data_IF_665539661484
#
_entry.id   IF_665539661484
#
_cell.length_a   1.000
_cell.length_b   1.000
_cell.length_c   1.000
_cell.angle_alpha   90.00
_cell.angle_beta   90.00
_cell.angle_gamma   90.00
#
_symmetry.space_group_name_H-M   'P 1'
#
loop_
_entity.id
_entity.type
_entity.pdbx_description
1 polymer ?
#
# COMPACT_ATOMS: atom_id res chain seq x y z
N UNK A 1 -11.99 -5.64 -6.63
CA UNK A 1 -12.22 -4.77 -7.99
C UNK A 1 -10.72 -4.54 -8.32
N UNK A 2 -9.98 -3.96 -7.52
CA UNK A 2 -8.94 -3.01 -8.13
C UNK A 2 -7.70 -3.89 -9.32
N UNK A 3 -8.22 -5.43 -8.82
CA UNK A 3 -6.24 -5.95 -9.06
C UNK A 3 -7.21 -6.91 -10.57
N UNK A 4 -8.76 -6.62 -10.66
CA UNK A 4 -9.11 -7.38 -11.98
C UNK A 4 -9.17 -6.19 -12.99
N UNK A 5 -9.24 -4.80 -12.61
CA UNK A 5 -8.75 -3.57 -13.31
C UNK A 5 -7.76 -3.43 -13.90
N UNK A 6 -6.68 -3.75 -13.09
CA UNK A 6 -4.93 -3.50 -13.72
C UNK A 6 -4.99 -5.00 -14.55
N UNK A 7 -5.31 -6.19 -14.15
CA UNK A 7 -5.07 -6.92 -15.07
C UNK A 7 -5.81 -6.55 -16.47
N UNK A 8 -6.24 -5.98 -16.67
CA UNK A 8 -7.57 -5.70 -18.11
C UNK A 8 -6.62 -5.05 -18.13
N UNK A 9 -6.04 -3.85 -17.81
CA UNK A 9 -5.45 -2.57 -18.26
C UNK A 9 -4.25 -3.51 -18.95
N UNK A 10 -3.37 -4.71 -18.43
CA UNK A 10 -2.30 -4.87 -19.09
C UNK A 10 -2.66 -5.48 -20.00
N UNK A 11 -3.54 -5.82 -20.51
CA UNK A 11 -3.50 -6.10 -21.65
C UNK A 11 -3.99 -5.48 -22.77
N UNK A 12 -3.47 -6.01 -24.28
CA UNK A 12 -3.23 -5.04 -25.32
C UNK A 12 -4.47 -4.52 -25.34
N UNK A 13 -5.00 -3.20 -26.02
CA UNK A 13 -5.67 -2.68 -26.18
C UNK A 13 -6.67 -3.28 -27.28
N UNK A 14 -7.69 -3.23 -27.29
CA UNK A 14 -8.92 -4.14 -28.33
C UNK A 14 -10.07 -3.17 -28.97
N UNK A 15 -10.74 -2.67 -29.83
CA UNK A 15 -11.86 -1.72 -30.19
C UNK A 15 -13.01 -2.16 -29.36
N UNK A 16 -13.54 -3.73 -28.85
CA UNK A 16 -14.32 -4.32 -27.97
C UNK A 16 -14.35 -3.55 -26.65
N UNK A 17 -13.37 -2.95 -26.06
CA UNK A 17 -13.08 -2.60 -25.12
C UNK A 17 -13.85 -1.00 -24.85
N UNK A 18 -14.33 -0.06 -25.39
CA UNK A 18 -15.24 0.82 -25.50
C UNK A 18 -16.35 0.55 -26.28
N UNK A 19 -16.48 -0.59 -26.85
CA UNK A 19 -17.86 -1.09 -27.32
C UNK A 19 -18.59 -2.06 -26.30
N UNK A 20 -18.45 -1.81 -25.54
CA UNK A 20 -19.43 -2.27 -23.82
C UNK A 20 -20.44 -2.00 -23.80
N UNK A 21 -21.28 -2.61 -23.16
CA UNK A 21 -22.76 -1.84 -22.00
C UNK A 21 -22.17 -1.48 -20.66
N UNK A 22 -20.86 -1.44 -20.32
CA UNK A 22 -20.92 -1.60 -18.95
C UNK A 22 -20.35 0.15 -18.81
N UNK A 23 -21.24 0.79 -18.29
CA UNK A 23 -21.18 1.79 -18.05
C UNK A 23 -20.85 2.57 -16.23
N UNK A 24 -20.79 1.63 -15.16
CA UNK A 24 -20.55 1.73 -14.11
C UNK A 24 -20.10 0.37 -13.43
N UNK A 25 -19.01 0.53 -12.23
CA UNK A 25 -18.61 -0.35 -11.36
C UNK A 25 -18.50 -0.39 -9.95
N UNK A 26 -18.61 -1.14 -9.70
CA UNK A 26 -19.01 -1.07 -8.03
C UNK A 26 -17.66 -2.34 -7.35
N UNK A 27 -17.00 -1.85 -6.45
CA UNK A 27 -16.26 -2.97 -5.84
C UNK A 27 -14.90 -2.23 -4.54
N UNK A 28 -13.76 -2.72 -4.49
CA UNK A 28 -12.93 -2.46 -3.76
C UNK A 28 -11.82 -2.63 -4.10
N UNK A 29 -10.63 -1.65 -3.64
CA UNK A 29 -9.06 -1.98 -3.52
C UNK A 29 -8.44 -1.35 -5.42
N UNK A 30 -9.28 -0.31 -5.78
CA UNK A 30 -9.17 0.54 -7.17
C UNK A 30 -7.95 1.23 -6.46
N UNK A 31 -6.96 0.78 -7.46
CA UNK A 31 -6.04 2.13 -6.97
C UNK A 31 -5.89 3.44 -7.45
N UNK A 32 -5.13 4.55 -7.22
CA UNK A 32 -5.27 5.55 -7.38
C UNK A 32 -4.46 5.64 -9.44
N UNK A 33 -3.47 5.03 -9.21
CA UNK A 33 -2.53 5.07 -10.24
C UNK A 33 -3.26 4.74 -11.76
N UNK A 34 -4.15 3.48 -11.91
CA UNK A 34 -4.64 2.74 -12.78
C UNK A 34 -6.28 3.54 -12.92
N UNK A 35 -6.42 4.73 -11.59
CA UNK A 35 -8.27 4.91 -11.94
C UNK A 35 -8.68 5.47 -13.22
N UNK A 36 -7.72 6.62 -13.84
CA UNK A 36 -7.87 7.78 -15.04
C UNK A 36 -7.92 6.96 -16.22
N UNK A 37 -7.00 6.01 -16.44
CA UNK A 37 -6.74 5.16 -17.27
C UNK A 37 -7.77 3.99 -17.45
N UNK A 38 -7.92 3.08 -16.45
CA UNK A 38 -8.65 2.14 -16.61
C UNK A 38 -10.39 3.12 -16.98
N UNK A 39 -10.89 4.25 -15.96
CA UNK A 39 -12.09 4.63 -16.71
C UNK A 39 -12.41 5.60 -18.26
N UNK A 40 -10.86 5.71 -18.49
CA UNK A 40 -10.86 6.01 -20.15
C UNK A 40 -11.14 5.38 -20.84
N UNK A 41 -10.21 4.08 -21.00
CA UNK A 41 -9.76 3.08 -22.00
C UNK A 41 -11.43 1.94 -22.31
N UNK A 42 -12.17 1.60 -20.88
CA UNK A 42 -13.22 0.84 -20.66
C UNK A 42 -14.13 1.86 -20.93
N UNK A 43 -14.63 3.35 -20.87
CA UNK A 43 -15.53 3.88 -21.30
C UNK A 43 -16.63 3.84 -19.95
N UNK A 44 -16.13 4.20 -18.42
CA UNK A 44 -16.63 3.84 -17.36
C UNK A 44 -17.41 5.45 -16.74
N UNK A 45 -18.62 5.44 -16.92
CA UNK A 45 -19.02 6.63 -15.76
C UNK A 45 -18.80 6.91 -14.69
N UNK A 46 -18.87 5.52 -14.30
CA UNK A 46 -19.46 5.84 -12.28
C UNK A 46 -18.24 4.60 -11.65
N UNK A 47 -17.56 5.23 -11.23
CA UNK A 47 -16.64 4.36 -10.10
C UNK A 47 -16.89 4.01 -8.76
N UNK A 48 -17.61 3.62 -8.33
CA UNK A 48 -18.08 3.54 -6.89
C UNK A 48 -16.99 2.43 -6.07
N UNK A 49 -16.07 3.14 -5.56
CA UNK A 49 -15.61 2.66 -4.44
C UNK A 49 -15.81 2.42 -3.48
N UNK A 50 -15.78 1.19 -2.70
CA UNK A 50 -16.13 1.35 -1.28
C UNK A 50 -14.65 0.53 -0.15
N UNK A 51 -14.89 1.36 0.75
CA UNK A 51 -14.41 0.22 2.21
C UNK A 51 -14.86 -0.40 3.30
N UNK A 52 -14.56 -1.23 3.44
CA UNK A 52 -14.67 -1.97 4.62
C UNK A 52 -14.49 -3.04 4.91
N UNK A 53 -14.43 -3.99 6.11
CA UNK A 53 -14.13 -4.94 6.56
C UNK A 53 -15.39 -6.08 7.52
N UNK A 54 -14.95 -7.44 7.18
CA UNK A 54 -16.33 -7.69 7.97
C UNK A 54 -16.78 -7.53 9.39
N UNK A 55 -15.36 -7.47 9.87
CA UNK A 55 -15.38 -7.66 11.50
C UNK A 55 -15.37 -6.10 11.61
N UNK A 56 -15.18 -5.13 11.24
CA UNK A 56 -15.27 -3.77 11.73
C UNK A 56 -16.30 -3.20 11.83
N UNK A 57 -16.63 -1.83 12.30
CA UNK A 57 -18.32 -1.06 12.44
C UNK A 57 -17.65 0.11 10.82
N UNK A 58 -17.21 0.16 10.59
CA UNK A 58 -16.79 1.44 9.54
C UNK A 58 -16.76 0.83 7.99
N UNK A 59 -17.45 1.81 7.13
CA UNK A 59 -17.37 1.83 6.14
C UNK A 59 -17.52 3.02 5.42
N UNK A 60 -16.59 3.45 3.95
CA UNK A 60 -16.76 4.41 3.83
C UNK A 60 -17.46 4.24 2.14
N UNK A 61 -17.76 4.96 1.17
CA UNK A 61 -19.01 4.85 0.11
C UNK A 61 -18.12 6.00 -0.62
N UNK A 62 -17.97 5.64 -1.98
CA UNK A 62 -17.58 6.74 -3.29
C UNK A 62 -18.91 7.13 -3.72
N UNK A 63 -20.12 7.28 -3.20
CA UNK A 63 -21.48 7.74 -3.40
C UNK A 63 -21.38 9.13 -4.52
N UNK A 64 -20.73 9.81 -4.32
CA UNK A 64 -20.57 11.22 -5.57
C UNK A 64 -19.96 10.91 -6.82
N UNK A 65 -19.43 9.53 -6.82
CA UNK A 65 -18.60 9.54 -8.10
C UNK A 65 -17.47 10.00 -8.11
N UNK A 66 -16.48 10.62 -6.98
CA UNK A 66 -15.37 11.14 -7.08
C UNK A 66 -14.50 10.77 -7.52
N UNK A 67 -13.00 10.96 -8.33
CA UNK A 67 -12.05 10.12 -8.73
C UNK A 67 -11.23 9.67 -7.41
N UNK A 68 -10.56 8.86 -7.85
CA UNK A 68 -9.38 8.21 -6.77
C UNK A 68 -9.67 8.01 -5.28
N UNK A 69 -10.62 7.93 -4.96
CA UNK A 69 -11.74 7.83 -3.47
C UNK A 69 -12.18 6.51 -3.25
N UNK A 70 -11.90 6.57 -1.59
CA UNK A 70 -12.72 5.38 -1.25
C UNK A 70 -14.25 5.92 -1.16
N UNK A 71 -14.24 7.14 -1.27
CA UNK A 71 -15.24 7.84 -0.82
C UNK A 71 -15.63 8.66 0.63
N UNK A 72 -16.92 8.51 1.13
CA UNK A 72 -17.47 9.15 2.58
C UNK A 72 -17.57 8.33 3.37
N UNK A 73 -17.11 8.74 4.89
CA UNK A 73 -17.54 7.74 6.31
C UNK A 73 -19.31 7.72 5.96
N UNK A 74 -20.12 6.34 6.93
CA UNK A 74 -21.30 6.57 7.10
C UNK A 74 -21.37 6.40 8.76
N UNK A 75 -20.35 6.40 8.74
CA UNK A 75 -20.02 6.32 10.34
C UNK A 75 -19.25 7.39 10.96
N UNK A 76 -18.75 6.91 12.23
CA UNK A 76 -17.80 8.01 13.03
C UNK A 76 -16.24 7.58 13.31
N UNK A 77 -15.36 8.10 12.10
CA UNK A 77 -14.39 8.40 11.68
C UNK A 77 -13.11 8.93 11.87
N UNK A 78 -12.27 8.85 12.60
CA UNK A 78 -11.21 9.20 12.97
C UNK A 78 -10.00 8.69 12.58
N UNK A 79 -8.78 9.85 12.40
CA UNK A 79 -7.71 9.48 11.85
C UNK A 79 -6.76 10.17 12.87
N UNK A 80 -5.78 9.18 13.48
CA UNK A 80 -4.98 9.77 14.34
C UNK A 80 -3.66 9.57 14.03
N UNK A 81 -2.31 10.17 14.07
CA UNK A 81 -0.97 10.26 13.66
C UNK A 81 -0.67 8.86 14.69
N UNK A 82 0.24 8.21 14.01
CA UNK A 82 0.76 6.49 14.17
C UNK A 82 2.17 6.78 13.53
N UNK A 83 2.90 5.83 14.68
CA UNK A 83 4.48 5.77 14.88
C UNK A 83 4.26 4.50 14.33
N UNK A 84 4.53 4.25 13.07
CA UNK A 84 4.67 2.70 12.12
C UNK A 84 5.92 1.88 12.70
N UNK A 85 7.37 2.78 13.79
CA UNK A 85 8.27 2.17 14.19
C UNK A 85 8.04 1.57 15.37
N UNK A 86 7.31 1.79 16.53
CA UNK A 86 7.01 1.87 17.81
C UNK A 86 5.76 1.12 17.68
N UNK A 87 4.94 0.87 16.22
CA UNK A 87 3.93 -0.15 16.35
C UNK A 87 2.73 0.64 17.57
N UNK A 88 2.67 2.11 17.75
CA UNK A 88 2.16 3.02 19.02
C UNK A 88 1.44 4.18 17.94
N UNK A 89 0.57 4.48 18.66
CA UNK A 89 -0.57 5.92 18.70
C UNK A 89 0.41 7.08 19.01
N UNK A 90 0.28 8.27 18.71
CA UNK A 90 1.17 9.36 18.79
C UNK A 90 -0.08 10.26 19.96
N UNK A 91 0.51 10.34 21.18
CA UNK A 91 -0.05 11.23 21.93
C UNK A 91 0.50 12.60 22.29
N UNK A 92 -0.40 13.84 22.57
CA UNK A 92 0.00 14.75 22.65
C UNK A 92 0.51 15.16 24.83
N UNK A 93 1.24 16.31 24.44
CA UNK A 93 1.65 15.95 25.81
C UNK A 93 0.81 16.11 27.20
N UNK A 94 -0.85 16.39 26.52
CA UNK A 94 -1.65 16.15 27.58
C UNK A 94 -2.24 14.32 27.94
N UNK A 95 -1.49 14.04 27.02
CA UNK A 95 -1.92 12.02 26.71
C UNK A 95 -3.53 12.07 25.74
N UNK A 96 -3.95 13.05 25.33
CA UNK A 96 -4.79 12.53 24.07
C UNK A 96 -4.26 12.65 22.50
N UNK A 97 -5.00 11.64 22.08
CA UNK A 97 -4.56 11.00 20.89
C UNK A 97 -4.56 12.33 19.58
N UNK A 98 -3.18 12.39 19.11
CA UNK A 98 -2.86 13.45 17.93
C UNK A 98 -3.66 13.08 16.74
N UNK A 99 -4.63 14.18 16.12
CA UNK A 99 -5.35 13.94 14.63
C UNK A 99 -4.52 13.92 13.98
N UNK A 100 -4.57 13.30 12.85
CA UNK A 100 -4.12 13.55 11.52
C UNK A 100 -4.48 14.67 10.74
N UNK A 101 -3.22 15.71 9.98
CA UNK A 101 -3.85 16.58 9.30
C UNK A 101 -4.40 16.00 7.45
N UNK A 102 -4.90 17.26 7.48
CA UNK A 102 -5.84 17.10 5.94
C UNK A 102 -4.58 16.93 5.10
N UNK A 103 -4.56 15.57 4.02
CA UNK A 103 -3.51 15.23 3.35
C UNK A 103 -2.77 14.17 4.51
N UNK A 104 -2.50 14.45 5.44
CA UNK A 104 -1.52 12.94 6.25
C UNK A 104 -1.74 11.76 6.10
N UNK A 105 -1.52 10.99 6.31
CA UNK A 105 -1.61 9.61 6.39
C UNK A 105 -1.99 9.65 8.40
N UNK A 106 -3.41 9.06 8.38
CA UNK A 106 -3.44 8.56 10.19
C UNK A 106 -3.68 6.90 10.10
N UNK A 107 -3.95 6.87 11.46
CA UNK A 107 -4.55 5.40 11.54
C UNK A 107 -5.92 5.41 11.36
N UNK A 108 -6.94 4.93 10.73
CA UNK A 108 -8.29 4.72 11.25
C UNK A 108 -8.85 3.99 12.22
N UNK A 109 -9.52 5.29 12.81
CA UNK A 109 -10.10 4.36 14.10
C UNK A 109 -12.13 4.40 13.61
N UNK A 110 -12.77 3.65 13.91
CA UNK A 110 -13.54 3.95 13.59
C UNK A 110 -14.99 3.49 15.57
N UNK A 111 -15.62 4.81 15.44
CA UNK A 111 -16.47 4.55 16.78
C UNK A 111 -17.01 3.74 16.78
N UNK A 112 -17.23 3.14 18.38
CA UNK A 112 -18.08 2.06 18.45
C UNK A 112 -19.47 2.48 19.27
N UNK A 113 -20.48 2.32 18.86
CA UNK A 113 -21.92 2.71 19.89
C UNK A 113 -22.56 1.79 19.69
N UNK A 114 -24.27 1.68 19.80
CA UNK A 114 -25.33 1.46 19.96
C UNK A 114 -25.78 0.81 17.83
N UNK A 115 -25.13 1.86 17.21
CA UNK A 115 -25.12 2.38 15.47
C UNK A 115 -24.05 1.28 15.10
N UNK A 116 -23.25 1.32 15.87
CA UNK A 116 -21.84 1.25 14.52
C UNK A 116 -21.43 0.12 16.07
N UNK A 117 -21.47 -1.16 15.99
CA UNK A 117 -21.11 -2.45 16.95
C UNK A 117 -19.83 -2.92 16.01
N UNK A 118 -18.71 -3.27 17.17
CA UNK A 118 -18.30 -4.32 16.69
C UNK A 118 -18.23 -5.33 17.38
N UNK A 119 -18.08 -6.60 16.17
CA UNK A 119 -18.80 -7.77 16.57
C UNK A 119 -17.72 -9.18 16.85
N UNK A 120 -16.43 -8.50 17.03
CA UNK A 120 -15.20 -9.08 17.34
C UNK A 120 -14.86 -10.23 16.48
N UNK A 121 -13.61 -10.60 17.03
CA UNK A 121 -13.16 -12.28 17.03
C UNK A 121 -13.74 -13.09 17.32
N UNK A 122 -13.39 -14.30 16.52
CA UNK A 122 -13.52 -15.13 17.22
C UNK A 122 -12.30 -15.75 18.44
N UNK A 123 -11.31 -14.70 18.75
CA UNK A 123 -10.60 -15.03 19.40
C UNK A 123 -10.72 -13.85 20.37
N UNK A 124 -11.29 -13.63 21.63
CA UNK A 124 -11.35 -12.27 22.45
C UNK A 124 -10.32 -12.00 22.86
N UNK A 125 -9.25 -12.35 22.92
CA UNK A 125 -7.88 -11.32 23.54
C UNK A 125 -7.31 -10.69 21.95
N UNK A 126 -8.10 -11.63 20.99
CA UNK A 126 -7.78 -10.55 19.94
C UNK A 126 -8.31 -9.40 19.44
N UNK A 127 -9.56 -9.72 19.89
CA UNK A 127 -10.86 -8.46 19.34
C UNK A 127 -9.98 -7.57 20.79
N UNK A 128 -10.05 -7.49 22.19
CA UNK A 128 -9.97 -6.79 23.08
C UNK A 128 -8.35 -5.87 22.39
N UNK A 129 -7.56 -6.07 21.74
CA UNK A 129 -5.93 -5.79 20.98
C UNK A 129 -7.04 -4.67 19.95
N UNK A 130 -7.72 -4.39 19.81
CA UNK A 130 -8.62 -4.08 18.58
C UNK A 130 -9.40 -2.96 18.89
N UNK A 131 -9.45 -2.83 20.22
CA UNK A 131 -10.11 -1.78 21.24
C UNK A 131 -9.49 -0.92 22.09
N UNK A 132 -9.70 0.25 21.41
CA UNK A 132 -9.13 1.60 22.20
C UNK A 132 -10.35 2.02 22.84
N UNK A 133 -10.28 2.74 24.43
CA UNK A 133 -10.84 3.50 25.17
C UNK A 133 -10.40 4.67 25.37
N UNK A 134 -11.17 5.52 25.50
CA UNK A 134 -11.36 7.08 26.12
C UNK A 134 -10.16 7.88 25.16
N UNK A 135 -10.20 7.49 24.08
CA UNK A 135 -9.41 8.11 22.96
C UNK A 135 -9.74 9.46 22.46
N UNK A 136 -10.77 9.82 22.56
CA UNK A 136 -11.74 11.81 22.73
C UNK A 136 -12.00 11.91 23.85
N UNK A 137 -12.66 11.23 24.54
CA UNK A 137 -13.85 11.59 25.53
C UNK A 137 -13.54 10.00 26.40
N UNK A 138 -13.71 10.70 27.68
CA UNK A 138 -13.89 9.87 29.07
C UNK A 138 -15.04 8.58 28.53
N UNK A 139 -14.87 7.42 28.29
CA UNK A 139 -16.23 6.40 28.36
C UNK A 139 -16.36 5.92 26.74
N UNK A 140 -15.53 6.74 25.61
CA UNK A 140 -15.84 6.66 24.35
C UNK A 140 -14.94 5.25 24.23
N UNK A 141 -15.08 4.59 23.02
CA UNK A 141 -15.07 3.37 22.52
C UNK A 141 -14.62 3.00 20.69
N UNK A 142 -13.20 2.98 20.42
CA UNK A 142 -13.38 2.96 19.43
C UNK A 142 -12.63 1.69 18.87
N UNK A 143 -12.27 1.30 17.49
CA UNK A 143 -12.17 0.09 17.14
C UNK A 143 -10.51 0.32 16.15
N UNK A 144 -9.71 -0.10 16.31
CA UNK A 144 -8.43 0.25 15.29
C UNK A 144 -8.10 -0.63 14.10
N UNK A 145 -8.86 -0.26 13.15
CA UNK A 145 -9.19 -0.84 11.77
C UNK A 145 -7.38 -1.74 11.57
N UNK A 146 -6.64 -1.19 11.36
CA UNK A 146 -4.95 -1.50 11.40
C UNK A 146 -4.90 -0.92 10.13
N UNK A 147 -5.64 0.17 9.69
CA UNK A 147 -5.46 0.88 7.92
C UNK A 147 -4.97 1.68 8.46
N UNK A 148 -4.21 2.51 7.12
CA UNK A 148 -3.80 3.77 7.31
C UNK A 148 -4.56 4.54 6.11
N UNK A 149 -4.97 5.93 6.77
CA UNK A 149 -6.21 6.77 5.27
C UNK A 149 -5.60 7.83 5.51
N UNK A 150 -6.00 8.38 4.19
CA UNK A 150 -5.50 10.47 4.55
C UNK A 150 -6.90 10.82 3.91
N UNK A 151 -7.42 12.24 4.35
CA UNK A 151 -8.57 13.01 4.31
C UNK A 151 -7.90 13.44 2.85
N UNK A 152 -8.36 13.61 1.48
CA UNK A 152 -7.96 14.17 0.31
C UNK A 152 -8.90 15.13 -0.29
N UNK A 153 -8.65 16.13 -0.74
CA UNK A 153 -9.10 17.23 -1.66
C UNK A 153 -10.26 16.57 -2.77
N UNK A 154 -11.47 16.71 -3.22
CA UNK A 154 -11.85 15.76 -4.03
C UNK A 154 -13.23 17.22 -4.82
N UNK A 155 -12.62 18.33 -4.56
CA UNK A 155 -13.63 19.44 -5.29
C UNK A 155 -14.77 19.87 -4.57
N UNK A 156 -16.25 20.49 -4.68
CA UNK A 156 -17.17 20.32 -4.48
C UNK A 156 -17.77 19.02 -4.02
N UNK A 157 -17.55 18.17 -2.94
CA UNK A 157 -18.52 17.55 -2.73
C UNK A 157 -19.74 17.53 -1.20
N UNK A 158 -19.98 18.90 -1.22
CA UNK A 158 -21.05 19.51 0.28
C UNK A 158 -20.20 19.60 1.56
N UNK A 159 -19.01 19.66 1.66
CA UNK A 159 -17.79 19.64 2.47
C UNK A 159 -18.08 18.47 3.50
N UNK A 160 -18.89 17.09 2.72
CA UNK A 160 -18.62 15.47 3.20
C UNK A 160 -16.81 15.35 3.15
N UNK A 161 -16.49 14.72 4.28
CA UNK A 161 -14.87 14.73 3.80
C UNK A 161 -14.85 13.37 3.10
N UNK A 162 -13.91 13.64 1.85
CA UNK A 162 -13.71 11.98 1.39
C UNK A 162 -12.30 11.94 1.59
N UNK A 163 -11.73 10.22 1.64
CA UNK A 163 -10.91 9.71 2.11
C UNK A 163 -10.08 8.63 1.01
N UNK A 164 -8.50 8.43 1.08
CA UNK A 164 -8.32 7.49 0.00
C UNK A 164 -6.99 6.92 0.99
N UNK A 165 -7.66 5.25 0.77
CA UNK A 165 -6.23 4.21 1.57
C UNK A 165 -5.22 4.79 1.27
N UNK A 166 -4.37 4.37 2.25
CA UNK A 166 -3.03 4.69 1.87
C UNK A 166 -1.95 3.09 2.18
N UNK A 167 -2.39 2.38 3.26
CA UNK A 167 -1.91 1.27 3.47
C UNK A 167 -2.06 0.15 4.59
N UNK A 168 -1.42 -0.65 4.60
CA UNK A 168 -2.08 -1.25 6.16
C UNK A 168 -0.75 -1.09 7.08
N UNK A 169 -0.76 -0.93 7.94
CA UNK A 169 0.27 -0.82 9.05
C UNK A 169 1.34 -1.96 8.95
N UNK A 170 0.85 -3.51 9.10
CA UNK A 170 1.49 -4.70 8.80
C UNK A 170 2.00 -4.49 7.24
N UNK A 171 2.05 -3.80 6.55
CA UNK A 171 3.02 -3.69 5.50
C UNK A 171 3.46 -2.53 4.80
N UNK A 172 3.21 -1.45 5.34
CA UNK A 172 4.11 -0.41 5.86
C UNK A 172 5.36 -0.50 6.40
N UNK A 173 6.40 0.12 6.11
CA UNK A 173 7.75 0.33 6.58
C UNK A 173 8.62 1.66 6.97
N UNK A 174 9.34 1.43 7.92
CA UNK A 174 10.29 2.38 8.15
C UNK A 174 11.59 2.26 7.88
N UNK A 175 12.26 3.34 7.04
CA UNK A 175 13.43 3.37 6.39
C UNK A 175 14.25 4.81 6.46
N UNK A 176 15.42 4.74 7.39
CA UNK A 176 15.65 5.97 7.25
C UNK A 176 15.49 7.13 8.12
N UNK A 177 14.24 6.79 9.12
CA UNK A 177 13.54 7.92 9.66
C UNK A 177 12.25 7.95 9.01
N UNK A 178 11.83 7.31 7.89
CA UNK A 178 10.65 8.07 6.93
C UNK A 178 9.95 6.35 6.89
N UNK A 179 8.64 7.20 7.17
CA UNK A 179 7.34 6.16 6.93
C UNK A 179 7.22 6.04 5.41
N UNK A 180 7.47 4.76 4.81
CA UNK A 180 7.58 3.97 3.23
C UNK A 180 5.90 3.39 3.05
N UNK A 181 4.88 4.22 2.55
CA UNK A 181 3.84 2.94 2.03
C UNK A 181 4.37 2.34 0.87
N UNK A 182 4.11 0.86 1.41
CA UNK A 182 4.09 0.06 -0.15
C UNK A 182 3.25 0.22 -1.46
N UNK A 183 2.06 0.34 -1.02
CA UNK A 183 1.33 1.13 -2.21
C UNK A 183 1.78 2.01 -3.08
N UNK A 184 1.97 2.89 -2.08
CA UNK A 184 2.35 4.35 -2.96
C UNK A 184 3.85 4.30 -3.90
N UNK A 185 4.86 3.45 -3.16
CA UNK A 185 6.02 2.72 -4.15
C UNK A 185 5.40 1.98 -5.00
N UNK A 186 4.71 0.75 -5.11
CA UNK A 186 4.13 0.01 -5.74
C UNK A 186 3.66 0.79 -6.80
N UNK A 187 2.72 1.70 -6.68
CA UNK A 187 1.82 2.49 -7.85
C UNK A 187 2.97 3.05 -8.93
N UNK A 188 3.77 4.51 -8.14
CA UNK A 188 4.81 4.53 -9.11
C UNK A 188 6.03 3.63 -9.74
N UNK A 189 6.10 2.54 -9.28
CA UNK A 189 6.87 1.22 -10.08
C UNK A 189 6.03 0.85 -11.45
N UNK A 190 4.93 0.38 -10.92
CA UNK A 190 3.88 0.28 -12.02
C UNK A 190 3.92 1.28 -13.14
N UNK A 191 4.18 2.74 -13.07
CA UNK A 191 4.01 3.32 -14.39
C UNK A 191 5.31 3.21 -15.01
N UNK A 192 6.46 2.46 -14.57
CA UNK A 192 7.74 2.14 -15.85
C UNK A 192 7.07 0.88 -16.61
N UNK A 193 7.50 1.21 -17.62
CA UNK A 193 6.54 0.77 -19.14
C UNK A 193 7.49 -0.98 -18.88
N UNK A 194 8.38 -0.90 -18.15
CA UNK A 194 8.74 -2.41 -18.38
C UNK A 194 8.48 -3.47 -16.96
N UNK A 195 7.55 -3.00 -16.37
CA UNK A 195 7.19 -3.64 -15.13
C UNK A 195 5.52 -3.50 -15.19
N UNK A 196 4.95 -4.97 -15.40
CA UNK A 196 3.82 -5.58 -15.51
C UNK A 196 2.74 -5.00 -13.59
N UNK A 197 3.58 -5.65 -13.02
CA UNK A 197 2.82 -5.68 -11.57
C UNK A 197 3.94 -5.94 -10.24
N UNK A 198 4.11 -4.86 -9.66
CA UNK A 198 4.82 -4.71 -8.45
C UNK A 198 4.42 -5.10 -6.86
N UNK A 199 5.19 -5.81 -6.07
CA UNK A 199 4.33 -6.26 -4.90
C UNK A 199 5.68 -5.44 -3.71
N UNK A 200 5.41 -4.47 -3.41
CA UNK A 200 6.36 -4.18 -1.91
C UNK A 200 6.50 -3.93 -0.84
N UNK A 201 7.58 -4.65 -0.26
CA UNK A 201 7.57 -5.03 0.98
C UNK A 201 8.93 -4.47 2.25
N UNK A 202 9.26 -4.63 2.99
CA UNK A 202 10.37 -3.83 3.80
C UNK A 202 11.19 -4.92 4.49
N UNK A 203 12.30 -5.49 4.09
CA UNK A 203 13.14 -6.10 4.93
C UNK A 203 14.05 -5.88 5.24
N UNK A 204 14.19 -6.42 6.60
CA UNK A 204 15.59 -6.42 7.40
C UNK A 204 16.83 -6.44 6.82
N UNK A 205 17.36 -5.36 7.36
CA UNK A 205 19.05 -5.23 7.04
C UNK A 205 19.74 -5.64 8.11
N UNK A 206 21.07 -6.21 8.10
CA UNK A 206 21.64 -6.11 9.58
C UNK A 206 21.91 -4.70 9.84
N UNK A 207 22.53 -4.29 10.55
CA UNK A 207 23.59 -3.10 10.84
C UNK A 207 22.59 -1.79 11.16
N UNK A 208 21.28 -1.83 10.04
CA UNK A 208 20.23 -0.78 10.17
C UNK A 208 19.34 -0.58 11.24
N UNK A 209 18.68 0.47 11.30
CA UNK A 209 17.52 0.80 12.01
C UNK A 209 16.33 0.60 10.87
N UNK A 210 15.18 -0.31 11.25
CA UNK A 210 14.34 -0.06 10.70
C UNK A 210 14.51 -1.44 9.20
N UNK A 211 13.29 -0.92 8.23
CA UNK A 211 13.65 -2.26 6.81
C UNK A 211 13.67 -1.67 5.94
N UNK A 212 14.65 -2.13 5.55
CA UNK A 212 14.51 -1.37 3.69
C UNK A 212 13.68 -1.64 2.97
N UNK A 213 13.51 -1.22 1.61
CA UNK A 213 12.26 -1.54 0.54
C UNK A 213 12.93 -2.50 -0.46
N UNK A 214 12.12 -3.43 -0.45
CA UNK A 214 12.24 -4.83 -1.85
C UNK A 214 10.97 -4.98 -2.40
N UNK A 215 11.29 -4.49 -3.59
CA UNK A 215 10.26 -5.15 -4.77
C UNK A 215 10.51 -6.20 -5.19
N UNK A 216 9.69 -7.38 -5.08
CA UNK A 216 9.27 -8.20 -6.22
C UNK A 216 8.58 -7.48 -7.74
N UNK A 217 8.37 -7.57 -8.95
CA UNK A 217 8.30 -7.54 -9.92
C UNK A 217 7.84 -8.53 -10.88
N UNK A 218 6.52 -8.59 -11.70
CA UNK A 218 7.02 -9.10 -13.03
C UNK A 218 6.76 -8.19 -14.54
N UNK A 219 7.54 -8.51 -15.43
CA UNK A 219 7.83 -7.68 -16.48
C UNK A 219 6.29 -8.28 -17.32
N UNK A 220 6.37 -7.68 -18.25
CA UNK A 220 5.42 -7.90 -19.67
C UNK A 220 6.09 -8.99 -20.75
N UNK A 221 4.96 -9.93 -20.69
CA UNK A 221 5.62 -10.81 -21.77
C UNK A 221 6.71 -10.37 -22.81
N UNK A 222 7.74 -10.82 -22.97
CA UNK A 222 8.93 -10.93 -23.86
C UNK A 222 9.59 -9.61 -23.77
N UNK A 223 9.82 -8.63 -22.58
CA UNK A 223 10.31 -7.73 -22.22
C UNK A 223 11.77 -8.03 -21.60
N UNK A 224 12.31 -7.25 -22.46
CA UNK A 224 13.82 -7.02 -21.95
C UNK A 224 14.35 -5.99 -21.24
N UNK A 225 14.28 -6.39 -19.67
CA UNK A 225 14.72 -5.93 -18.90
C UNK A 225 15.90 -4.78 -18.74
N UNK A 226 15.89 -3.79 -19.24
CA UNK A 226 16.91 -2.56 -18.99
C UNK A 226 17.07 -1.67 -17.48
N UNK A 227 17.89 -2.16 -16.84
CA UNK A 227 18.08 -2.09 -15.31
C UNK A 227 18.79 -0.61 -15.40
N UNK A 228 19.01 -0.38 -15.99
CA UNK A 228 19.61 1.35 -16.50
C UNK A 228 18.17 2.15 -16.00
N UNK A 229 17.43 1.89 -17.45
CA UNK A 229 16.36 2.18 -17.42
C UNK A 229 15.80 2.70 -16.44
N UNK A 230 15.25 1.19 -15.56
CA UNK A 230 14.46 1.09 -14.16
C UNK A 230 15.29 2.01 -13.01
N UNK A 231 16.36 2.25 -12.83
CA UNK A 231 17.34 2.96 -12.36
C UNK A 231 17.14 4.36 -12.08
N UNK A 232 17.19 4.87 -13.40
CA UNK A 232 17.01 5.96 -13.72
C UNK A 232 15.48 6.78 -13.16
N UNK A 233 14.95 5.97 -13.45
CA UNK A 233 13.06 6.07 -13.68
C UNK A 233 13.15 5.98 -11.85
N UNK A 234 13.25 4.86 -11.62
CA UNK A 234 13.45 5.25 -9.77
C UNK A 234 13.96 6.06 -8.98
N UNK A 235 15.11 6.65 -9.66
CA UNK A 235 15.98 7.98 -9.22
C UNK A 235 14.98 9.18 -9.47
N UNK A 236 14.35 9.21 -10.37
CA UNK A 236 13.67 10.66 -10.85
C UNK A 236 12.34 10.77 -9.74
N UNK A 237 11.34 9.54 -9.44
CA UNK A 237 10.81 9.87 -9.35
C UNK A 237 10.06 8.79 -8.08
N UNK A 238 11.17 8.85 -6.92
CA UNK A 238 11.14 8.43 -6.01
C UNK A 238 11.98 8.93 -4.54
N UNK A 239 11.22 9.83 -3.98
CA UNK A 239 12.36 10.11 -2.72
C UNK A 239 13.60 8.96 -2.52
N UNK A 240 14.93 9.62 -1.59
CA UNK A 240 15.70 8.71 -1.57
C UNK A 240 15.47 7.48 -0.78
N UNK A 241 14.54 8.02 0.38
CA UNK A 241 14.14 6.85 1.60
C UNK A 241 12.57 5.32 1.10
N UNK A 242 12.45 6.53 -0.26
CA UNK A 242 11.40 5.84 -0.97
C UNK A 242 11.69 4.39 -1.85
N UNK A 243 13.08 4.52 -2.25
CA UNK A 243 13.66 3.84 -3.24
C UNK A 243 13.74 2.27 -2.42
N UNK A 244 13.07 1.17 -3.34
CA UNK A 244 13.68 0.15 -2.98
C UNK A 244 15.33 -0.31 -2.58
N UNK A 245 15.50 -0.78 -1.83
CA UNK A 245 17.22 -1.25 -1.55
C UNK A 245 17.48 -2.21 -2.86
N UNK A 246 16.08 -2.85 -2.49
CA UNK A 246 16.42 -4.68 -3.02
C UNK A 246 14.93 -4.75 -4.60
N UNK A 247 15.35 -4.91 -5.58
CA UNK A 247 14.26 -5.48 -6.70
C UNK A 247 14.82 -7.45 -7.27
N UNK A 248 13.46 -7.75 -6.82
CA UNK A 248 13.81 -9.22 -7.13
C UNK A 248 12.60 -9.39 -8.26
N UNK A 249 13.47 -9.74 -9.73
CA UNK A 249 12.14 -9.84 -10.79
C UNK A 249 11.74 -11.62 -10.78
N UNK A 250 11.06 -11.95 -11.10
CA UNK A 250 9.82 -13.06 -10.66
C UNK A 250 9.18 -13.81 -12.25
N UNK A 251 8.64 -14.40 -12.57
CA UNK A 251 8.19 -15.22 -13.77
C UNK A 251 6.41 -14.51 -13.04
N UNK A 252 5.68 -14.63 -11.92
CA UNK A 252 4.48 -14.29 -11.64
C UNK A 252 4.55 -14.23 -10.15
N UNK A 253 3.31 -13.86 -9.71
CA UNK A 253 3.48 -13.11 -8.22
C UNK A 253 2.44 -14.15 -7.47
N UNK A 254 2.65 -14.43 -6.43
CA UNK A 254 1.44 -15.32 -5.61
C UNK A 254 0.42 -14.29 -5.51
N UNK A 255 -0.77 -15.20 -5.87
CA UNK A 255 -2.13 -14.12 -5.12
C UNK A 255 -3.22 -15.31 -4.66
N UNK A 256 -3.73 -14.66 -3.98
CA UNK A 256 -5.36 -15.13 -3.08
C UNK A 256 -5.99 -15.39 -4.24
N UNK A 257 -7.27 -16.59 -3.69
CA UNK A 257 -8.38 -16.41 -4.68
C UNK A 257 -9.34 -15.76 -4.89
N UNK A 258 -9.13 -14.12 -4.67
CA UNK A 258 -9.68 -12.85 -4.78
C UNK A 258 -8.27 -12.04 -6.03
N UNK A 259 -7.42 -12.34 -5.70
CA UNK A 259 -6.17 -12.08 -6.67
C UNK A 259 -5.50 -10.74 -5.91
N UNK A 260 -5.67 -10.64 -4.22
CA UNK A 260 -4.52 -10.10 -3.71
C UNK A 260 -3.18 -10.50 -3.85
N UNK A 261 -2.22 -9.47 -3.87
CA UNK A 261 -0.71 -10.27 -3.98
C UNK A 261 -0.54 -10.21 -2.15
N UNK A 262 0.53 -11.70 -2.44
CA UNK A 262 0.58 -12.25 -1.14
C UNK A 262 2.35 -11.45 -1.09
N UNK A 263 2.33 -11.16 0.23
CA UNK A 263 3.52 -10.57 1.18
C UNK A 263 4.45 -11.56 1.69
N UNK A 264 3.73 -12.86 2.39
CA UNK A 264 3.95 -13.51 3.72
C UNK A 264 5.47 -13.96 3.38
N UNK A 265 5.53 -15.02 2.07
CA UNK A 265 6.67 -15.50 1.74
C UNK A 265 7.57 -15.24 1.23
N UNK A 266 7.36 -13.61 0.18
CA UNK A 266 8.31 -12.70 0.06
C UNK A 266 9.16 -12.20 1.17
N UNK A 267 8.25 -11.35 2.38
CA UNK A 267 8.89 -11.08 3.19
C UNK A 267 9.99 -12.03 4.27
N UNK A 268 9.67 -13.94 4.66
CA UNK A 268 10.31 -14.70 4.90
C UNK A 268 11.10 -15.06 3.87
N UNK A 269 11.31 -15.22 2.88
CA UNK A 269 12.29 -15.08 1.85
C UNK A 269 13.58 -13.94 1.68
N UNK A 270 13.12 -12.58 1.76
CA UNK A 270 14.01 -10.95 2.01
C UNK A 270 14.61 -11.54 0.75
N UNK A 271 15.77 -11.16 0.70
CA UNK A 271 17.00 -10.76 -0.25
C UNK A 271 17.43 -12.44 -0.15
N UNK A 272 17.38 -13.15 0.48
CA UNK A 272 18.27 -14.50 0.36
C UNK A 272 18.16 -15.25 -1.15
N UNK A 273 19.45 -15.40 -1.66
CA UNK A 273 19.89 -15.45 -3.18
C UNK A 273 19.42 -17.37 -3.00
N UNK A 274 19.67 -18.30 -2.20
CA UNK A 274 19.20 -19.65 -2.11
C UNK A 274 17.90 -19.64 -2.14
N UNK A 275 16.72 -18.66 -1.42
CA UNK A 275 15.42 -19.10 -1.67
C UNK A 275 14.89 -18.56 -2.69
N UNK A 276 15.36 -18.16 -4.12
CA UNK A 276 14.76 -17.29 -4.76
C UNK A 276 14.46 -17.93 -6.01
N UNK A 277 15.78 -19.56 -6.43
CA UNK A 277 15.09 -20.21 -7.59
C UNK A 277 15.41 -19.61 -8.48
N UNK A 278 14.47 -19.25 -9.74
CA UNK A 278 15.45 -18.67 -10.55
C UNK A 278 15.25 -17.15 -10.79
N UNK A 279 14.93 -16.65 -10.15
CA UNK A 279 14.15 -15.40 -10.00
C UNK A 279 15.76 -14.54 -10.03
N UNK A 280 15.89 -13.40 -10.55
CA UNK A 280 16.93 -12.34 -10.32
C UNK A 280 16.97 -11.45 -9.86
N UNK A 281 17.93 -11.16 -8.45
CA UNK A 281 18.23 -10.08 -7.87
C UNK A 281 18.94 -9.34 -7.98
N UNK A 282 18.47 -8.02 -7.41
CA UNK A 282 19.38 -6.77 -7.63
C UNK A 282 19.67 -5.91 -6.45
N UNK A 283 20.66 -5.18 -6.28
CA UNK A 283 20.40 -4.40 -5.02
C UNK A 283 21.21 -2.71 -5.40
N UNK A 284 20.37 -1.86 -5.16
CA UNK A 284 21.01 -0.54 -4.52
C UNK A 284 22.32 -0.16 -3.90
N UNK A 285 23.15 -0.64 -4.04
CA UNK A 285 24.56 0.08 -2.90
C UNK A 285 24.77 1.07 -2.63
N UNK A 286 24.90 1.44 -1.10
CA UNK A 286 25.06 2.97 -0.89
C UNK A 286 26.46 3.52 -1.74
N UNK A 287 25.73 4.93 -2.00
CA UNK A 287 26.70 6.12 -2.73
C UNK A 287 26.44 5.50 -4.30
N UNK A 288 25.69 4.51 -4.88
CA UNK A 288 25.67 3.89 -6.16
C UNK A 288 24.02 4.80 -6.80
N UNK A 289 23.80 5.30 -7.86
CA UNK A 289 22.55 5.04 -8.48
C UNK A 289 21.81 4.30 -9.58
N UNK A 290 22.53 3.10 -9.38
CA UNK A 290 22.31 1.81 -10.26
C UNK A 290 22.34 0.74 -9.49
N UNK A 291 21.28 0.55 -10.01
CA UNK A 291 20.92 -1.30 -9.57
C UNK A 291 21.85 -2.10 -10.20
N UNK A 292 22.49 -2.53 -9.14
CA UNK A 292 23.50 -4.03 -9.21
C UNK A 292 23.12 -5.22 -9.24
N UNK A 293 23.62 -6.16 -10.06
CA UNK A 293 22.74 -7.70 -9.59
C UNK A 293 23.95 -8.33 -8.15
N UNK A 294 22.82 -8.66 -7.23
CA UNK A 294 23.19 -9.06 -6.26
C UNK A 294 24.04 -10.39 -6.15
N UNK A 295 25.22 -10.68 -6.63
CA UNK A 295 25.94 -11.42 -6.59
C UNK A 295 26.54 -12.19 -4.67
N UNK A 296 27.45 -12.79 -4.27
CA UNK A 296 27.45 -13.96 -3.33
C UNK A 296 28.58 -12.59 -2.51
N UNK A 297 29.99 -11.61 -3.09
CA UNK A 297 30.34 -10.86 -2.83
C UNK A 297 29.25 -9.55 -2.26
N UNK A 298 28.69 -9.04 -2.90
CA UNK A 298 27.65 -8.02 -1.91
C UNK A 298 26.67 -8.74 -0.96
N UNK A 299 26.04 -9.74 -1.29
CA UNK A 299 25.13 -10.32 -0.18
C UNK A 299 25.89 -10.44 1.13
N UNK A 300 27.07 -10.94 1.45
CA UNK A 300 27.93 -11.01 2.26
C UNK A 300 28.06 -10.02 2.88
N UNK A 301 28.69 -9.44 1.86
CA UNK A 301 28.64 -7.80 2.35
C UNK A 301 27.74 -7.14 3.43
N UNK A 302 26.40 -7.34 3.12
CA UNK A 302 25.35 -6.82 3.19
C UNK A 302 25.13 -7.85 4.84
N UNK A 303 25.20 -8.81 4.49
CA UNK A 303 24.90 -10.06 6.01
C UNK A 303 25.64 -9.71 6.77
N UNK A 304 27.22 -9.65 6.42
CA UNK A 304 27.95 -9.04 7.20
C UNK A 304 28.19 -7.55 8.01
N UNK A 305 27.19 -6.72 7.73
CA UNK A 305 27.03 -5.34 8.03
C UNK A 305 28.03 -4.73 7.60
N UNK A 306 28.79 -4.99 6.46
CA UNK A 306 29.86 -3.72 6.00
C UNK A 306 29.26 -2.83 4.62
N UNK A 307 28.68 -3.47 3.79
CA UNK A 307 27.99 -2.61 2.90
C UNK A 307 27.69 -1.36 2.83
N UNK A 308 27.81 -0.45 4.75
CA UNK A 308 27.70 0.78 4.99
C UNK A 308 26.47 1.33 3.98
N UNK A 309 24.98 0.57 5.02
CA UNK A 309 23.87 0.84 4.51
C UNK A 309 23.30 2.13 5.41
#
# INVERSE_FOLDING_TARGET
>A
MGELCRYLINQPECPEEKNNSLDRIFGNGLRPDIWDEFKSRFGIDRMCEFYGSSEGNISFLNALNKNKTIGMCAGNALLVKYDIENDEIIYDTEGKFTEAEFGEPGLLLGGVDDRYQFDGYTDDDASDKKILRNVKEQGDTWFNTGDLLKQIDVGFAFKIPHYQFVDRIGDTYRWRSENVSTNEVGEILNEHSQIEISNVYGVSVPGTEGKAGMAAVTLPKDCQFDIKSFSDYVFKNLPHFARPVFLRIQEAHETTGTFKLLKGDLKKQGYNPDLMGSDKLFVLMPKTELYLELNDEKYQSIVNASAGF
#
